data_IF_626637218639
#
_entry.id   IF_626637218639
#
_cell.length_a   1.000
_cell.length_b   1.000
_cell.length_c   1.000
_cell.angle_alpha   90.00
_cell.angle_beta   90.00
_cell.angle_gamma   90.00
#
_symmetry.space_group_name_H-M   'P 1'
#
loop_
_entity.id
_entity.type
_entity.pdbx_description
1 polymer ?
#
# COMPACT_ATOMS: atom_id res chain seq x y z
N UNK A 1 20.02 18.91 -20.35
CA UNK A 1 19.37 18.09 -19.64
C UNK A 1 17.94 17.70 -18.85
N UNK A 2 17.14 17.12 -19.02
CA UNK A 2 15.74 17.12 -18.51
C UNK A 2 15.76 16.82 -16.95
N UNK A 3 15.00 17.65 -16.43
CA UNK A 3 14.84 17.49 -14.99
C UNK A 3 12.71 16.66 -15.27
N UNK A 4 12.64 15.87 -14.43
CA UNK A 4 11.28 15.32 -14.58
C UNK A 4 10.65 16.12 -13.23
N UNK A 5 9.25 16.39 -13.67
CA UNK A 5 8.54 17.07 -12.72
C UNK A 5 7.85 15.84 -11.48
N UNK A 6 7.90 17.07 -10.42
CA UNK A 6 7.46 16.05 -9.41
C UNK A 6 5.81 15.84 -9.22
N UNK A 7 5.19 15.04 -8.55
CA UNK A 7 3.88 14.69 -8.81
C UNK A 7 3.00 15.57 -8.49
N UNK A 8 3.02 16.85 -7.20
CA UNK A 8 2.40 17.94 -7.46
C UNK A 8 2.60 18.83 -8.41
N UNK A 9 3.54 18.55 -9.01
CA UNK A 9 3.79 20.08 -10.11
C UNK A 9 2.26 19.24 -11.59
N UNK A 10 2.05 18.54 -11.44
CA UNK A 10 1.36 18.01 -12.52
C UNK A 10 -0.11 17.71 -12.09
N UNK A 11 -1.18 18.56 -12.78
CA UNK A 11 -2.42 17.96 -12.57
C UNK A 11 -3.02 17.36 -13.90
N UNK A 12 -3.84 16.02 -13.26
CA UNK A 12 -4.10 15.41 -14.45
C UNK A 12 -5.96 16.06 -14.75
N UNK A 13 -6.04 16.29 -15.91
CA UNK A 13 -7.00 16.89 -16.52
C UNK A 13 -8.56 15.96 -17.20
N UNK A 14 -8.08 15.06 -17.49
CA UNK A 14 -8.68 13.67 -18.39
C UNK A 14 -9.65 13.14 -17.44
N UNK A 15 -10.92 13.07 -17.03
CA UNK A 15 -11.71 12.59 -16.35
C UNK A 15 -11.71 11.02 -16.40
N UNK A 16 -11.38 10.44 -17.25
CA UNK A 16 -11.10 8.78 -17.20
C UNK A 16 -9.61 8.52 -16.55
N UNK A 17 -8.55 9.51 -16.56
CA UNK A 17 -7.51 9.43 -15.44
C UNK A 17 -7.61 9.86 -14.41
N UNK A 18 -8.53 10.90 -14.02
CA UNK A 18 -9.13 11.43 -12.50
C UNK A 18 -9.69 10.42 -11.91
N UNK A 19 -10.44 10.01 -12.98
CA UNK A 19 -11.30 8.80 -12.08
C UNK A 19 -10.65 7.40 -11.28
N UNK A 20 -9.75 6.94 -12.77
CA UNK A 20 -8.81 6.23 -11.92
C UNK A 20 -8.18 6.59 -11.12
N UNK A 21 -7.45 7.36 -11.05
CA UNK A 21 -6.58 8.01 -9.74
C UNK A 21 -7.69 8.02 -8.34
N UNK A 22 -8.58 8.58 -8.26
CA UNK A 22 -9.74 8.24 -7.08
C UNK A 22 -10.29 7.27 -6.76
N UNK A 23 -10.03 6.27 -7.56
CA UNK A 23 -10.39 4.80 -7.26
C UNK A 23 -9.45 4.16 -6.45
N UNK A 24 -8.08 4.55 -7.49
CA UNK A 24 -6.83 4.09 -6.61
C UNK A 24 -6.39 4.66 -4.82
N UNK A 25 -7.13 5.79 -4.85
CA UNK A 25 -6.84 6.13 -3.60
C UNK A 25 -8.21 5.58 -2.54
N UNK A 26 -9.19 5.18 -3.08
CA UNK A 26 -9.92 5.01 -2.29
C UNK A 26 -9.82 3.04 -1.90
N UNK A 27 -9.53 2.74 -2.70
CA UNK A 27 -8.92 1.45 -2.83
C UNK A 27 -7.93 1.18 -1.78
N UNK A 28 -6.59 2.14 -1.57
CA UNK A 28 -5.66 2.48 -0.48
C UNK A 28 -6.09 2.57 0.42
N UNK A 29 -7.05 3.52 0.60
CA UNK A 29 -7.56 3.90 2.00
C UNK A 29 -8.39 2.76 2.67
N UNK A 30 -8.66 2.09 2.10
CA UNK A 30 -9.86 0.95 2.61
C UNK A 30 -9.22 0.01 3.05
N UNK A 31 -7.82 0.27 3.08
CA UNK A 31 -7.08 -1.50 3.67
C UNK A 31 -7.38 -1.72 5.09
N UNK A 32 -7.61 -2.66 5.88
CA UNK A 32 -7.02 -2.28 7.37
C UNK A 32 -5.73 -2.30 7.71
N UNK A 33 -5.38 -1.14 8.59
CA UNK A 33 -4.01 -0.69 8.49
C UNK A 33 -3.26 -1.88 9.61
N UNK A 34 -4.21 -2.61 10.57
CA UNK A 34 -3.99 -3.25 11.78
C UNK A 34 -3.47 -4.70 11.59
N UNK A 35 -4.10 -5.28 10.42
CA UNK A 35 -3.86 -6.01 9.06
C UNK A 35 -3.02 -6.17 8.29
N UNK A 36 -2.47 -5.11 7.69
CA UNK A 36 -1.06 -4.60 6.65
C UNK A 36 -0.29 -4.52 7.39
N UNK A 37 -0.24 -3.80 9.17
CA UNK A 37 1.15 -3.64 9.95
C UNK A 37 1.26 -5.29 10.35
N UNK A 38 0.70 -6.62 10.57
CA UNK A 38 1.10 -7.55 11.18
C UNK A 38 2.33 -7.87 11.44
N UNK A 39 2.49 -8.55 9.88
CA UNK A 39 3.79 -9.04 9.79
C UNK A 39 5.40 -8.28 10.22
N UNK A 40 5.00 -6.84 9.51
CA UNK A 40 5.97 -5.61 10.50
C UNK A 40 6.03 -5.63 12.01
N UNK A 41 4.98 -5.89 12.77
CA UNK A 41 4.58 -5.96 14.08
C UNK A 41 5.67 -7.15 14.44
N UNK A 42 4.86 -8.19 13.99
CA UNK A 42 5.53 -9.25 14.50
C UNK A 42 7.45 -9.64 14.33
N UNK A 43 7.41 -8.99 13.33
CA UNK A 43 9.09 -8.99 12.58
C UNK A 43 9.69 -8.30 13.95
N UNK A 44 9.35 -6.97 14.56
CA UNK A 44 9.95 -6.14 15.45
C UNK A 44 9.77 -6.64 16.67
N UNK A 45 8.90 -7.53 17.02
CA UNK A 45 9.00 -8.50 18.10
C UNK A 45 7.72 -7.89 19.15
N UNK A 46 6.65 -7.09 18.13
CA UNK A 46 5.87 -6.51 18.64
C UNK A 46 4.18 -7.45 18.53
N UNK A 47 3.98 -7.36 19.45
CA UNK A 47 3.11 -8.46 19.50
C UNK A 47 1.73 -7.73 18.39
N UNK A 48 0.98 -8.69 17.68
CA UNK A 48 0.13 -8.06 16.60
C UNK A 48 -1.08 -9.80 17.26
N UNK A 49 -2.25 -8.64 17.34
CA UNK A 49 -3.31 -9.72 16.94
C UNK A 49 -4.52 -9.72 15.88
N UNK A 50 -3.97 -9.55 15.35
CA UNK A 50 -4.89 -9.12 13.75
C UNK A 50 -4.42 -10.63 12.86
N UNK A 51 -5.15 -10.53 12.05
CA UNK A 51 -4.97 -11.36 10.95
C UNK A 51 -3.95 -11.24 10.12
N UNK A 52 -2.95 -11.35 9.18
CA UNK A 52 -2.45 -11.07 8.27
C UNK A 52 -3.28 -11.14 7.00
N UNK A 53 -3.15 -10.02 5.92
CA UNK A 53 -3.64 -9.52 4.54
C UNK A 53 -3.54 -11.12 3.55
N UNK A 54 -2.91 -12.33 3.77
CA UNK A 54 -2.72 -13.47 3.54
C UNK A 54 -1.67 -13.21 1.98
N UNK A 55 -1.60 -14.07 1.00
CA UNK A 55 -1.26 -14.24 -0.45
C UNK A 55 0.04 -13.97 0.07
N UNK A 56 1.18 -12.52 -0.63
CA UNK A 56 2.58 -12.71 -0.85
C UNK A 56 2.67 -12.37 0.74
N UNK A 57 1.63 -11.43 1.85
CA UNK A 57 1.86 -11.17 3.09
C UNK A 57 1.57 -12.64 4.07
N UNK A 58 1.45 -13.09 3.57
CA UNK A 58 0.81 -14.55 4.69
C UNK A 58 2.51 -15.28 5.18
N UNK A 59 2.04 -15.46 6.51
CA UNK A 59 3.31 -16.28 7.40
C UNK A 59 3.58 -17.45 6.35
N UNK A 60 4.69 -17.72 5.95
CA UNK A 60 5.41 -18.77 4.88
C UNK A 60 5.80 -18.50 3.46
N UNK A 61 5.08 -17.51 2.92
CA UNK A 61 5.89 -17.36 1.87
C UNK A 61 6.65 -16.48 2.11
N UNK A 62 8.06 -16.65 1.50
CA UNK A 62 9.31 -15.63 1.83
C UNK A 62 9.50 -14.42 1.14
N UNK A 63 8.30 -14.02 1.01
CA UNK A 63 8.16 -12.10 0.42
C UNK A 63 7.20 -11.45 1.97
N UNK A 64 7.43 -11.76 3.01
CA UNK A 64 7.23 -11.69 4.36
C UNK A 64 7.76 -10.41 4.78
N UNK A 65 6.87 -9.87 4.91
CA UNK A 65 7.99 -8.52 5.00
C UNK A 65 8.59 -7.17 4.02
N UNK A 66 8.71 -7.68 2.76
CA UNK A 66 9.71 -7.01 1.61
C UNK A 66 8.92 -5.79 1.67
N UNK A 67 8.81 -5.02 2.12
CA UNK A 67 8.54 -3.31 1.26
C UNK A 67 9.66 -2.35 2.08
#
# INVERSE_FOLDING_TARGET
MFTNFKLDDVKLMDLCIVRRRELVKQYVADFDIDRLMHTFRINAGIASNAEPLGGWEGVGSGSSGSL
#
